data_IF_161035472474
#
_entry.id   IF_161035472474
#
_cell.length_a   1.000
_cell.length_b   1.000
_cell.length_c   1.000
_cell.angle_alpha   90.00
_cell.angle_beta   90.00
_cell.angle_gamma   90.00
#
_symmetry.space_group_name_H-M   'P 1'
#
loop_
_entity.id
_entity.type
_entity.pdbx_description
1 polymer ?
#
# COMPACT_ATOMS: atom_id res chain seq x y z
N UNK A 1 7.95 -15.96 7.59
CA UNK A 1 6.60 -14.58 6.96
C UNK A 1 6.29 -13.56 7.78
N UNK A 2 5.70 -13.74 8.54
CA UNK A 2 5.32 -12.74 9.19
C UNK A 2 6.12 -11.76 9.73
N UNK A 3 7.45 -12.25 10.49
CA UNK A 3 8.44 -11.57 11.23
C UNK A 3 9.39 -10.92 9.86
N UNK A 4 9.39 -11.13 8.76
CA UNK A 4 10.39 -10.36 7.89
C UNK A 4 9.22 -9.63 7.51
N UNK A 5 7.81 -9.79 7.38
CA UNK A 5 6.64 -8.47 6.99
C UNK A 5 7.46 -7.31 8.38
N UNK A 6 7.12 -8.06 9.27
CA UNK A 6 6.87 -6.75 10.47
C UNK A 6 8.21 -5.97 10.02
N UNK A 7 9.11 -6.84 10.01
CA UNK A 7 10.76 -6.05 10.23
C UNK A 7 10.51 -5.08 8.75
N UNK A 8 10.36 -5.34 7.72
CA UNK A 8 10.35 -5.11 6.28
C UNK A 8 9.10 -3.74 6.69
N UNK A 9 7.88 -3.67 7.48
CA UNK A 9 7.22 -2.70 7.31
C UNK A 9 7.79 -1.72 8.66
N UNK A 10 8.34 -1.57 9.68
CA UNK A 10 9.39 -1.21 10.27
C UNK A 10 9.75 -0.10 9.79
N UNK A 11 10.36 -0.45 8.74
CA UNK A 11 11.40 -0.14 7.26
C UNK A 11 10.56 0.87 6.81
N UNK A 12 9.75 0.33 6.34
CA UNK A 12 8.70 0.99 5.18
C UNK A 12 7.90 2.53 5.81
N UNK A 13 7.74 2.17 7.32
CA UNK A 13 7.27 3.19 8.44
C UNK A 13 8.49 4.98 7.95
N UNK A 14 9.45 4.43 8.52
CA UNK A 14 11.03 5.30 8.25
C UNK A 14 10.92 6.08 6.54
N UNK A 15 10.33 4.90 5.69
CA UNK A 15 10.51 5.70 4.45
C UNK A 15 9.46 5.84 4.12
N UNK A 16 8.28 6.23 4.25
CA UNK A 16 7.11 7.09 4.23
C UNK A 16 6.87 8.42 5.33
N UNK A 17 8.19 8.68 6.34
CA UNK A 17 8.22 9.10 7.49
C UNK A 17 8.92 10.21 6.79
N UNK A 18 10.11 9.61 5.53
CA UNK A 18 11.09 10.78 5.22
C UNK A 18 10.65 10.87 3.92
N UNK A 19 8.99 10.98 3.50
CA UNK A 19 9.00 11.38 2.04
C UNK A 19 9.35 13.09 1.76
N UNK A 20 9.58 12.95 0.26
CA UNK A 20 9.80 14.42 -0.12
C UNK A 20 8.42 14.76 -0.91
N UNK A 21 7.64 15.54 0.04
CA UNK A 21 6.32 15.87 -0.50
C UNK A 21 5.27 14.83 0.17
N UNK A 22 3.84 15.15 -0.89
CA UNK A 22 2.69 14.25 -0.11
C UNK A 22 3.30 12.51 -0.93
N UNK A 23 2.97 11.43 0.20
CA UNK A 23 2.27 10.28 0.11
C UNK A 23 1.01 10.13 -0.97
N UNK A 24 1.19 9.10 -1.97
CA UNK A 24 -0.40 9.07 -2.74
C UNK A 24 -0.40 7.83 -2.24
N UNK A 25 -1.72 7.41 -2.45
CA UNK A 25 -2.32 5.91 -1.77
C UNK A 25 -3.55 5.34 -2.67
N UNK A 26 -2.84 4.64 -3.83
CA UNK A 26 -3.66 3.85 -4.40
C UNK A 26 -4.51 2.26 -4.01
N UNK A 27 -6.09 2.49 -3.70
CA UNK A 27 -6.25 1.47 -3.82
C UNK A 27 -7.23 0.59 -5.06
N UNK A 28 -6.49 -0.42 -5.09
CA UNK A 28 -7.28 -1.32 -6.45
C UNK A 28 -8.00 -2.16 -5.87
N UNK A 29 -9.35 -2.51 -6.43
CA UNK A 29 -10.15 -3.34 -6.50
C UNK A 29 -10.20 -4.41 -7.44
N UNK A 30 -10.39 -5.52 -7.38
CA UNK A 30 -10.66 -6.34 -8.51
C UNK A 30 -11.02 -7.82 -7.81
N UNK A 31 -12.17 -8.43 -9.28
CA UNK A 31 -12.52 -9.95 -8.92
C UNK A 31 -11.66 -10.93 -9.32
N UNK A 32 -10.97 -12.17 -8.69
CA UNK A 32 -10.54 -13.30 -9.34
C UNK A 32 -11.65 -13.76 -9.80
N UNK A 33 -11.25 -14.79 -11.12
CA UNK A 33 -11.99 -16.01 -12.14
C UNK A 33 -12.76 -16.47 -10.87
N UNK A 34 -12.64 -16.84 -9.80
CA UNK A 34 -13.41 -17.70 -9.03
C UNK A 34 -14.11 -16.82 -8.32
N UNK A 35 -14.48 -15.16 -8.74
CA UNK A 35 -15.80 -13.96 -8.08
C UNK A 35 -15.29 -14.14 -6.45
N UNK A 36 -13.70 -13.91 -6.05
CA UNK A 36 -13.43 -13.63 -4.67
C UNK A 36 -12.74 -12.39 -5.18
N UNK A 37 -13.47 -11.16 -4.14
CA UNK A 37 -13.14 -9.83 -4.48
C UNK A 37 -11.91 -9.52 -3.80
N UNK A 38 -10.64 -8.51 -4.55
CA UNK A 38 -9.37 -8.54 -3.77
C UNK A 38 -9.29 -7.20 -3.12
N UNK A 39 -8.39 -6.46 -2.58
CA UNK A 39 -7.93 -5.18 -2.50
C UNK A 39 -6.52 -5.00 -2.52
N UNK A 40 -5.96 -4.14 -2.96
CA UNK A 40 -4.41 -4.29 -2.68
C UNK A 40 -4.13 -2.50 -2.22
N UNK A 41 -3.79 -2.09 -1.45
CA UNK A 41 -3.48 -0.68 -0.66
C UNK A 41 -1.60 -0.93 -1.37
N UNK A 42 -1.77 0.16 -2.44
CA UNK A 42 -0.09 0.89 -2.58
C UNK A 42 0.25 1.92 -2.31
N UNK A 43 1.53 2.21 -1.34
CA UNK A 43 1.94 3.64 -0.78
C UNK A 43 2.79 4.57 -2.11
N UNK A 44 2.48 5.31 -2.42
CA UNK A 44 3.60 5.82 -3.73
C UNK A 44 3.94 7.45 -3.19
N UNK A 45 5.05 7.17 -3.11
CA UNK A 45 5.70 8.97 -2.80
C UNK A 45 7.14 8.66 -3.22
N UNK A 46 7.93 10.16 -3.09
CA UNK A 46 8.96 10.66 -3.65
C UNK A 46 10.49 10.39 -2.48
N UNK A 47 11.32 10.09 -2.89
CA UNK A 47 12.67 9.74 -2.20
C UNK A 47 13.80 10.47 -2.61
N UNK A 48 14.43 11.67 -2.07
CA UNK A 48 15.63 12.31 -2.50
C UNK A 48 17.03 11.27 -2.33
N UNK A 49 17.67 11.13 -2.90
CA UNK A 49 18.85 10.11 -2.82
C UNK A 49 19.91 11.04 -1.96
N UNK A 50 20.39 10.42 -1.02
CA UNK A 50 21.38 11.68 -0.20
C UNK A 50 22.93 12.01 -0.70
N UNK A 51 23.61 11.42 -1.58
CA UNK A 51 24.08 12.05 -2.56
C UNK A 51 24.03 12.52 -4.04
N UNK A 52 22.69 12.85 -4.67
CA UNK A 52 22.68 13.37 -5.88
C UNK A 52 21.01 14.33 -5.26
N UNK A 53 20.93 15.33 -6.33
CA UNK A 53 20.05 16.58 -6.37
C UNK A 53 18.66 15.61 -6.48
N UNK A 54 18.56 14.35 -7.30
CA UNK A 54 17.54 13.58 -7.60
C UNK A 54 16.54 12.99 -7.19
N UNK A 55 15.50 13.22 -7.70
CA UNK A 55 14.31 12.66 -6.97
C UNK A 55 14.10 11.29 -7.58
N UNK A 56 13.78 10.50 -6.49
CA UNK A 56 13.01 9.04 -7.36
C UNK A 56 11.90 8.62 -6.55
N UNK A 57 10.84 8.08 -7.73
CA UNK A 57 9.62 7.67 -7.39
C UNK A 57 10.13 6.28 -6.67
N UNK A 58 9.05 5.98 -5.64
CA UNK A 58 9.61 4.78 -4.98
C UNK A 58 7.44 4.00 -4.72
N UNK A 59 7.24 3.00 -4.62
CA UNK A 59 5.94 2.14 -3.96
C UNK A 59 6.58 1.31 -3.26
N UNK A 60 5.28 0.99 -2.52
CA UNK A 60 5.29 -0.03 -1.32
C UNK A 60 3.65 -0.72 -1.27
N UNK A 61 3.57 -2.10 -1.68
CA UNK A 61 2.15 -2.30 -0.90
C UNK A 61 2.32 -2.74 0.05
N UNK A 62 0.94 -2.15 1.24
CA UNK A 62 0.52 -2.20 2.17
C UNK A 62 -0.06 -2.78 2.92
N UNK A 63 -0.69 -3.57 2.12
CA UNK A 63 -1.85 -4.60 1.74
C UNK A 63 -2.40 -5.15 0.75
N UNK A 64 -3.03 -6.27 1.00
CA UNK A 64 -3.44 -7.29 0.68
C UNK A 64 -4.60 -8.12 1.09
N UNK A 65 -5.87 -7.63 0.32
CA UNK A 65 -6.82 -8.68 1.17
C UNK A 65 -7.72 -9.17 0.24
N UNK A 66 -8.43 -10.37 0.56
CA UNK A 66 -8.93 -11.14 0.66
C UNK A 66 -10.53 -10.70 0.96
N UNK A 67 -11.40 -9.96 0.17
CA UNK A 67 -12.77 -9.65 1.34
C UNK A 67 -13.79 -10.53 0.90
N UNK A 68 -13.99 -11.25 2.10
CA UNK A 68 -15.24 -12.22 2.48
C UNK A 68 -16.25 -11.36 2.59
N UNK A 69 -17.23 -11.90 1.25
CA UNK A 69 -18.68 -11.31 1.43
C UNK A 69 -19.43 -10.64 -0.29
N UNK A 70 -20.16 -9.99 -0.22
CA UNK A 70 -20.70 -9.34 -1.31
C UNK A 70 -20.12 -7.97 -1.43
N UNK A 71 -19.72 -7.42 -2.44
CA UNK A 71 -19.43 -6.14 -3.04
C UNK A 71 -20.13 -4.89 -2.40
N UNK A 72 -20.65 -5.05 -1.36
CA UNK A 72 -21.57 -3.23 -1.24
C UNK A 72 -20.46 -2.44 -0.54
N UNK A 73 -20.67 -1.12 -1.00
CA UNK A 73 -20.06 0.24 -0.55
C UNK A 73 -19.52 -0.04 0.90
N UNK A 74 -20.58 -0.53 1.96
CA UNK A 74 -20.14 -0.91 3.34
C UNK A 74 -18.87 -1.86 3.52
N UNK A 75 -19.07 -2.49 2.98
CA UNK A 75 -17.81 -3.70 3.44
C UNK A 75 -16.38 -2.99 2.71
N UNK A 76 -16.20 -2.02 1.52
CA UNK A 76 -15.39 -1.79 0.88
C UNK A 76 -14.91 -0.15 2.25
N UNK A 77 -15.62 0.12 2.62
CA UNK A 77 -15.56 1.11 3.35
C UNK A 77 -14.90 1.30 4.78
N UNK A 78 -15.34 -0.21 4.88
CA UNK A 78 -14.39 -0.77 6.30
C UNK A 78 -13.29 -1.24 6.20
N UNK A 79 -12.67 -1.10 5.16
CA UNK A 79 -11.39 -1.72 5.10
C UNK A 79 -10.30 -0.86 4.49
N UNK A 80 -10.93 0.42 4.16
CA UNK A 80 -9.83 1.39 3.44
C UNK A 80 -10.08 2.59 5.01
N UNK A 81 -11.28 2.64 5.31
CA UNK A 81 -10.97 3.80 6.65
C UNK A 81 -10.84 3.00 8.04
#
# INVERSE_FOLDING_TARGET
IIQAWKDYFAILKIDLASAVGDVSFMADIWSSDSRHPYLALTAHWITKISQSRSLQPRSALLTFHCICGRHTRLSLARMIL
#
